data_IF_263397546572
#
_entry.id   IF_263397546572
#
_cell.length_a   1.000
_cell.length_b   1.000
_cell.length_c   1.000
_cell.angle_alpha   90.00
_cell.angle_beta   90.00
_cell.angle_gamma   90.00
#
_symmetry.space_group_name_H-M   'P 1'
#
loop_
_entity.id
_entity.type
_entity.pdbx_description
1 polymer ?
#
# COMPACT_ATOMS: atom_id res chain seq x y z
N UNK A 1 9.80 15.05 -18.75
CA UNK A 1 9.32 15.06 -17.60
C UNK A 1 10.22 14.87 -16.54
N UNK A 2 10.56 13.48 -17.11
CA UNK A 2 11.55 12.99 -16.13
C UNK A 2 12.86 13.69 -16.20
N UNK A 3 12.94 14.28 -17.24
CA UNK A 3 14.67 15.03 -16.93
C UNK A 3 14.26 16.43 -16.36
N UNK A 4 13.01 17.08 -16.29
CA UNK A 4 12.60 18.14 -15.85
C UNK A 4 12.42 17.61 -13.99
N UNK A 5 12.20 16.83 -13.96
CA UNK A 5 12.03 16.61 -12.30
C UNK A 5 13.56 16.18 -11.85
N UNK A 6 14.55 15.51 -12.46
CA UNK A 6 15.72 15.51 -12.51
C UNK A 6 16.30 16.46 -12.08
N UNK A 7 16.22 17.63 -13.15
CA UNK A 7 16.63 19.19 -13.06
C UNK A 7 16.61 19.74 -11.71
N UNK A 8 15.30 19.77 -11.19
CA UNK A 8 14.66 20.30 -10.03
C UNK A 8 15.25 19.67 -9.03
N UNK A 9 15.04 18.03 -8.80
CA UNK A 9 15.67 17.47 -7.80
C UNK A 9 17.16 17.70 -7.27
N UNK A 10 18.06 18.06 -8.43
CA UNK A 10 19.38 17.77 -8.79
C UNK A 10 19.46 19.63 -8.02
N UNK A 11 18.90 20.34 -9.03
CA UNK A 11 19.16 22.01 -8.26
C UNK A 11 18.44 22.51 -6.54
N UNK A 12 17.40 21.52 -6.16
CA UNK A 12 17.11 21.91 -4.85
C UNK A 12 17.50 20.83 -3.71
N UNK A 13 17.86 20.14 -4.18
CA UNK A 13 18.46 18.49 -3.46
C UNK A 13 17.16 18.04 -2.46
N UNK A 14 16.92 17.62 -1.47
CA UNK A 14 15.98 16.65 -1.17
C UNK A 14 15.00 18.04 -0.19
N UNK A 15 13.99 18.21 -0.95
CA UNK A 15 13.13 19.35 -0.16
C UNK A 15 12.47 18.63 0.59
N UNK A 16 12.88 19.10 2.06
CA UNK A 16 11.99 19.18 3.16
C UNK A 16 10.92 20.20 3.29
N UNK A 17 9.53 19.81 3.39
CA UNK A 17 8.28 20.49 3.91
C UNK A 17 8.94 21.06 5.14
N UNK A 18 8.56 22.77 5.52
CA UNK A 18 8.81 23.21 6.51
C UNK A 18 7.10 22.27 7.29
N UNK A 19 7.02 21.98 9.03
CA UNK A 19 5.41 22.26 9.39
C UNK A 19 5.37 22.85 8.80
N UNK A 20 3.53 22.51 8.63
CA UNK A 20 2.34 23.37 8.73
C UNK A 20 2.09 24.51 9.23
N UNK A 21 1.75 25.36 9.45
CA UNK A 21 1.10 26.28 10.05
C UNK A 21 0.60 26.40 11.17
N UNK A 22 -0.25 25.02 11.33
CA UNK A 22 -1.28 24.42 11.95
C UNK A 22 -0.52 23.18 12.79
N UNK A 23 0.82 23.03 12.68
CA UNK A 23 1.51 22.13 13.22
C UNK A 23 1.40 22.20 15.00
N UNK A 24 1.67 23.39 15.26
CA UNK A 24 1.96 23.36 16.79
C UNK A 24 0.40 23.10 17.70
N UNK A 25 -0.37 23.29 17.03
CA UNK A 25 -1.87 22.91 17.39
C UNK A 25 -2.19 22.05 17.55
N UNK A 26 -1.61 21.09 16.51
CA UNK A 26 -1.85 19.43 16.71
C UNK A 26 -1.96 18.91 18.06
N UNK A 27 -2.74 18.18 18.16
CA UNK A 27 -2.87 17.12 19.31
C UNK A 27 -1.91 16.21 19.09
N UNK A 28 -1.16 16.04 20.23
CA UNK A 28 -0.27 15.02 20.56
C UNK A 28 -0.68 13.58 21.03
N UNK A 29 -0.14 12.51 20.31
CA UNK A 29 -0.63 10.97 20.57
C UNK A 29 0.43 9.99 20.39
N UNK A 30 0.20 9.36 22.17
CA UNK A 30 0.88 7.92 21.53
C UNK A 30 0.68 6.76 21.01
N UNK A 31 1.96 6.52 20.56
CA UNK A 31 1.71 5.05 19.31
C UNK A 31 2.12 4.12 20.30
N UNK A 32 0.76 3.23 20.04
CA UNK A 32 0.51 1.51 20.85
C UNK A 32 1.05 0.91 20.08
N UNK A 33 0.84 0.88 18.30
CA UNK A 33 1.02 -0.73 17.61
C UNK A 33 1.49 -0.01 16.04
N UNK A 34 2.16 -0.21 15.77
CA UNK A 34 2.36 0.08 14.02
C UNK A 34 1.36 -1.10 13.42
N UNK A 35 0.31 -0.87 12.97
CA UNK A 35 -0.23 -1.78 12.14
C UNK A 35 0.30 -2.78 10.79
N UNK A 36 0.34 -1.50 10.26
CA UNK A 36 0.92 -1.67 8.74
C UNK A 36 1.64 -0.11 8.36
N UNK A 37 2.43 -0.23 7.58
CA UNK A 37 3.19 0.99 7.26
C UNK A 37 2.27 1.96 6.91
N UNK A 38 0.72 2.33 6.17
CA UNK A 38 0.02 3.39 6.87
C UNK A 38 -0.76 3.49 7.39
N UNK A 39 -0.51 2.39 8.69
CA UNK A 39 -1.87 2.49 9.38
C UNK A 39 -1.08 2.10 11.65
N UNK A 40 -1.20 3.20 12.34
CA UNK A 40 -1.23 2.59 13.42
C UNK A 40 -2.66 2.51 14.61
N UNK A 41 -2.21 2.63 15.88
CA UNK A 41 -3.16 2.51 16.79
C UNK A 41 -2.55 3.62 17.62
N UNK A 42 -3.32 4.61 18.43
CA UNK A 42 -2.44 5.86 19.11
C UNK A 42 -4.15 5.78 19.87
N UNK A 43 -3.15 6.28 20.98
CA UNK A 43 -3.99 6.79 22.35
C UNK A 43 -3.86 8.58 22.69
N UNK A 44 -4.97 9.02 23.21
CA UNK A 44 -4.45 10.60 23.08
C UNK A 44 -3.82 10.67 24.45
N UNK A 45 -2.86 11.82 24.39
CA UNK A 45 -1.77 12.24 25.37
C UNK A 45 -2.70 12.62 26.97
N UNK A 46 -4.12 12.90 26.78
CA UNK A 46 -4.94 13.25 27.87
C UNK A 46 -6.21 12.48 27.65
N UNK A 47 -6.08 11.21 26.69
CA UNK A 47 -7.22 10.12 27.07
C UNK A 47 -6.79 8.59 27.01
N UNK A 48 -7.72 7.61 27.91
CA UNK A 48 -7.18 6.32 27.75
C UNK A 48 -7.75 6.25 26.42
N UNK A 49 -8.42 6.70 25.48
CA UNK A 49 -9.46 6.00 24.63
C UNK A 49 -8.34 5.72 22.99
N UNK A 50 -8.13 4.56 22.46
CA UNK A 50 -8.14 4.17 21.40
C UNK A 50 -8.07 4.31 20.45
N UNK A 51 -7.91 4.78 19.22
CA UNK A 51 -7.77 5.40 17.74
C UNK A 51 -6.71 4.55 16.80
N UNK A 52 -7.78 4.21 15.54
CA UNK A 52 -6.88 3.50 14.65
C UNK A 52 -6.56 4.69 13.67
N UNK A 53 -5.33 5.02 13.29
CA UNK A 53 -4.77 5.91 12.25
C UNK A 53 -4.86 6.02 11.24
N UNK A 54 -5.29 5.55 9.85
CA UNK A 54 -5.17 5.74 8.89
C UNK A 54 -4.47 6.88 8.00
N UNK A 55 -3.05 6.87 7.44
CA UNK A 55 -2.66 7.81 6.83
C UNK A 55 -3.63 8.23 5.49
N UNK A 56 -3.41 9.62 4.99
CA UNK A 56 -3.94 10.04 3.67
C UNK A 56 -3.31 10.28 3.08
N UNK A 57 -4.02 10.06 1.88
CA UNK A 57 -3.10 10.75 0.57
C UNK A 57 -1.61 9.50 -0.08
N UNK A 58 -1.28 8.35 1.07
CA UNK A 58 -0.98 7.24 0.20
C UNK A 58 -1.56 5.96 0.61
N UNK A 59 -0.74 5.12 -0.10
CA UNK A 59 -1.09 3.58 0.36
C UNK A 59 -0.21 2.20 0.15
N UNK A 60 0.35 1.58 1.00
CA UNK A 60 1.14 1.15 1.58
C UNK A 60 0.85 -0.75 0.83
N UNK A 61 2.11 -1.26 0.42
CA UNK A 61 1.93 -2.73 0.45
C UNK A 61 1.37 -3.34 1.51
N UNK A 62 0.51 -4.81 1.27
CA UNK A 62 0.59 -5.08 2.10
C UNK A 62 1.40 -6.09 3.41
N UNK A 63 1.16 -6.38 4.68
CA UNK A 63 1.33 -7.31 5.35
C UNK A 63 0.66 -8.53 5.57
N UNK A 64 1.88 -10.04 5.83
CA UNK A 64 0.94 -10.89 5.61
C UNK A 64 0.55 -11.34 7.35
N UNK A 65 -0.96 -11.10 6.99
CA UNK A 65 -1.63 -11.04 8.48
C UNK A 65 -1.57 -12.44 9.25
N UNK A 66 -0.17 -13.09 9.45
CA UNK A 66 0.04 -14.01 10.72
C UNK A 66 -0.83 -14.51 11.05
N UNK A 67 -0.77 -15.62 12.60
CA UNK A 67 -1.82 -16.82 12.50
C UNK A 67 -2.82 -16.66 11.95
N UNK A 68 -3.47 -17.62 11.27
CA UNK A 68 -4.88 -17.50 10.15
C UNK A 68 -3.96 -17.21 8.81
N UNK A 69 -3.13 -17.27 8.41
CA UNK A 69 -2.60 -17.51 6.79
C UNK A 69 -4.13 -18.03 6.52
N UNK A 70 -4.42 -16.86 5.47
CA UNK A 70 -5.54 -17.36 4.59
C UNK A 70 -5.25 -18.27 3.72
N UNK A 71 -6.49 -18.90 3.23
CA UNK A 71 -6.49 -20.03 2.37
C UNK A 71 -5.92 -19.56 1.28
N UNK A 72 -6.11 -18.47 0.50
CA UNK A 72 -5.40 -17.45 -0.33
C UNK A 72 -4.22 -17.17 -0.37
N UNK A 73 -3.54 -16.84 1.15
CA UNK A 73 -2.53 -16.46 1.05
C UNK A 73 -1.23 -17.85 1.25
N UNK A 74 -1.68 -19.07 1.90
CA UNK A 74 -0.91 -20.19 1.78
C UNK A 74 -0.91 -21.06 0.54
N UNK A 75 -2.18 -21.02 -0.50
CA UNK A 75 -2.50 -21.10 -1.74
C UNK A 75 -0.96 -20.58 -2.66
N UNK A 76 -1.25 -18.73 -2.59
CA UNK A 76 -0.09 -17.99 -2.87
C UNK A 76 0.81 -18.51 -2.74
N UNK A 77 1.50 -19.13 -1.39
CA UNK A 77 2.59 -18.94 -1.07
C UNK A 77 3.34 -20.59 -1.67
N UNK A 78 2.59 -21.47 -1.49
CA UNK A 78 2.39 -22.86 -2.02
C UNK A 78 3.08 -22.41 -3.70
N UNK A 79 2.20 -21.99 -4.43
CA UNK A 79 2.99 -21.28 -5.79
C UNK A 79 3.96 -20.22 -6.03
N UNK A 80 4.22 -20.15 -5.08
CA UNK A 80 5.70 -19.45 -4.76
C UNK A 80 5.26 -17.67 -5.50
N UNK A 81 3.61 -17.25 -5.52
CA UNK A 81 3.80 -16.29 -5.91
C UNK A 81 4.49 -14.94 -5.98
N UNK A 82 4.92 -14.41 -7.33
CA UNK A 82 5.94 -13.53 -6.36
C UNK A 82 5.06 -11.64 -6.18
N UNK A 83 3.83 -11.57 -6.79
CA UNK A 83 3.01 -10.39 -6.56
C UNK A 83 2.94 -10.47 -4.99
N UNK A 84 2.45 -11.96 -4.43
CA UNK A 84 2.70 -11.80 -2.70
C UNK A 84 3.47 -11.82 -1.95
N UNK A 85 4.68 -12.18 -2.74
CA UNK A 85 6.02 -12.25 -2.37
C UNK A 85 6.66 -10.43 -2.00
N UNK A 86 7.07 -10.00 -3.17
CA UNK A 86 6.71 -8.52 -3.44
C UNK A 86 6.05 -7.77 -2.17
N UNK A 87 4.79 -8.06 -2.03
CA UNK A 87 3.24 -6.86 -2.01
C UNK A 87 4.00 -7.34 -0.06
N UNK A 88 4.62 -8.71 0.26
CA UNK A 88 4.65 -8.74 1.96
C UNK A 88 6.24 -8.43 2.23
N UNK A 89 6.87 -8.79 1.14
CA UNK A 89 8.43 -7.87 1.45
C UNK A 89 8.42 -6.64 1.83
N UNK A 90 7.33 -5.46 1.18
CA UNK A 90 8.13 -4.38 1.07
C UNK A 90 6.86 -3.83 2.16
N UNK A 91 5.58 -4.33 2.40
CA UNK A 91 4.70 -3.90 3.54
C UNK A 91 5.29 -4.49 4.72
N UNK A 92 6.27 -5.12 5.32
CA UNK A 92 7.07 -5.91 6.21
C UNK A 92 8.16 -4.64 6.52
N UNK A 93 9.06 -3.90 5.27
CA UNK A 93 9.88 -3.03 4.93
C UNK A 93 9.05 -1.54 5.65
N UNK A 94 7.71 -1.76 4.89
CA UNK A 94 7.77 0.06 5.25
C UNK A 94 7.12 0.20 7.07
N UNK A 95 6.50 -1.40 7.34
CA UNK A 95 5.94 -1.18 8.42
C UNK A 95 7.08 -0.69 9.80
N UNK A 96 8.53 -1.49 9.55
CA UNK A 96 9.45 -1.80 10.11
C UNK A 96 10.72 -0.47 10.16
N UNK A 97 10.04 0.46 8.90
CA UNK A 97 10.35 1.80 8.67
C UNK A 97 9.55 3.01 10.01
N UNK A 98 8.35 2.92 9.47
CA UNK A 98 7.74 3.54 10.51
C UNK A 98 7.29 3.19 11.73
N UNK A 99 7.65 2.08 12.37
CA UNK A 99 8.22 1.62 13.74
C UNK A 99 9.56 2.32 13.57
N UNK A 100 10.54 2.28 13.45
CA UNK A 100 11.62 3.17 13.83
C UNK A 100 11.71 4.46 13.55
N UNK A 101 10.76 5.34 12.38
CA UNK A 101 10.40 6.82 12.69
C UNK A 101 9.75 7.06 13.97
N UNK A 102 8.35 6.16 14.30
CA UNK A 102 7.74 6.32 15.42
C UNK A 102 8.74 6.43 17.27
N UNK A 103 9.39 5.33 16.96
CA UNK A 103 10.13 5.15 17.94
C UNK A 103 11.32 5.76 18.11
N UNK A 104 11.95 6.43 17.15
CA UNK A 104 12.78 7.85 17.25
C UNK A 104 12.19 8.98 17.79
N UNK A 105 10.79 9.32 17.45
CA UNK A 105 9.95 10.03 17.88
C UNK A 105 9.26 10.03 19.43
N UNK A 106 10.09 9.42 20.41
CA UNK A 106 9.55 8.72 21.66
C UNK A 106 8.59 8.02 21.73
N UNK A 107 7.92 7.25 20.72
CA UNK A 107 6.50 6.74 20.72
C UNK A 107 5.81 7.93 20.78
N UNK A 108 5.45 9.19 20.24
CA UNK A 108 5.21 10.61 19.79
C UNK A 108 4.87 10.63 18.71
N UNK A 109 3.42 10.95 18.28
CA UNK A 109 3.43 11.60 16.81
C UNK A 109 2.16 12.78 16.91
N UNK A 110 2.08 13.68 15.74
CA UNK A 110 1.12 14.64 15.60
C UNK A 110 0.28 14.27 14.71
N UNK A 111 -1.08 14.37 14.86
CA UNK A 111 -2.20 14.07 13.94
C UNK A 111 -3.31 14.91 13.66
N UNK A 112 -3.11 15.36 12.64
CA UNK A 112 -4.39 16.29 11.69
C UNK A 112 -5.23 15.33 11.39
N UNK A 113 -6.29 15.05 11.71
CA UNK A 113 -7.36 14.45 11.16
C UNK A 113 -8.23 15.06 10.12
N UNK A 114 -8.18 14.11 9.35
CA UNK A 114 -9.06 14.90 7.45
C UNK A 114 -10.39 14.05 7.68
N UNK A 115 -10.77 13.04 7.85
CA UNK A 115 -11.19 12.34 7.90
C UNK A 115 -11.93 10.97 8.95
N UNK A 116 -13.13 10.61 9.09
CA UNK A 116 -13.40 9.46 10.33
C UNK A 116 -14.71 8.47 9.71
N UNK A 117 -14.12 7.27 9.71
CA UNK A 117 -15.11 5.41 8.98
C UNK A 117 -15.02 5.01 10.73
N UNK A 118 -16.52 5.58 10.93
CA UNK A 118 -17.49 4.66 11.76
C UNK A 118 -17.53 3.15 11.44
N UNK A 119 -16.48 2.13 12.24
CA UNK A 119 -16.38 0.99 11.93
C UNK A 119 -17.52 0.02 13.39
N UNK A 120 -18.80 -0.34 13.34
CA UNK A 120 -19.08 -1.41 13.69
C UNK A 120 -18.60 -2.07 14.51
N UNK A 121 -18.28 -2.36 15.61
CA UNK A 121 -17.70 -3.28 16.82
C UNK A 121 -16.11 -3.69 16.86
N UNK A 122 -16.05 -2.17 16.03
CA UNK A 122 -14.48 -1.85 16.40
C UNK A 122 -13.88 -0.28 17.19
N UNK A 123 -12.55 -0.50 16.85
CA UNK A 123 -12.03 0.97 17.63
C UNK A 123 -12.39 2.12 16.30
N UNK A 124 -12.88 3.22 16.23
CA UNK A 124 -13.18 4.48 15.48
C UNK A 124 -11.35 4.19 14.22
N UNK A 125 -11.90 4.44 12.75
CA UNK A 125 -10.68 4.62 12.07
C UNK A 125 -10.64 6.17 11.86
N UNK A 126 -9.75 6.73 11.85
CA UNK A 126 -9.85 7.79 11.61
C UNK A 126 -8.61 7.90 9.79
N UNK A 127 -8.98 9.04 8.83
CA UNK A 127 -7.95 9.43 8.27
C UNK A 127 -6.43 10.47 8.57
N UNK A 128 -5.67 10.47 8.93
CA UNK A 128 -4.94 11.51 9.25
C UNK A 128 -3.15 12.11 8.23
N UNK A 129 -3.06 12.77 8.14
CA UNK A 129 -1.95 13.55 7.95
C UNK A 129 -1.30 13.76 9.44
N UNK A 130 0.05 12.65 9.00
CA UNK A 130 0.65 12.34 10.53
C UNK A 130 2.36 12.88 10.03
N UNK A 131 2.57 13.48 11.82
CA UNK A 131 3.98 14.48 11.99
C UNK A 131 4.26 13.49 13.31
N UNK A 132 5.97 13.58 12.78
CA UNK A 132 7.05 13.45 14.02
C UNK A 132 6.88 14.74 14.77
N UNK A 133 7.28 14.84 16.14
CA UNK A 133 7.53 16.06 17.32
C UNK A 133 8.55 17.03 16.69
N UNK A 134 9.19 17.08 15.64
CA UNK A 134 10.37 17.87 15.06
C UNK A 134 9.74 18.36 13.71
N UNK A 135 8.29 17.76 13.55
CA UNK A 135 7.37 18.05 12.19
C UNK A 135 7.84 17.59 11.11
N UNK A 136 8.49 16.31 11.23
CA UNK A 136 8.60 15.54 9.98
C UNK A 136 7.65 14.82 9.73
N UNK A 137 6.90 14.97 8.08
CA UNK A 137 5.35 14.37 7.35
C UNK A 137 5.89 13.10 6.95
N UNK A 138 5.12 12.29 8.02
CA UNK A 138 5.34 10.33 7.41
C UNK A 138 4.93 10.48 6.38
N UNK A 139 4.45 10.54 5.84
CA UNK A 139 3.86 10.06 4.43
C UNK A 139 4.92 10.67 3.60
N UNK A 140 5.72 11.92 3.60
CA UNK A 140 6.49 11.89 2.49
C UNK A 140 7.75 11.05 2.63
N UNK A 141 8.29 11.14 4.06
CA UNK A 141 9.18 9.91 4.61
C UNK A 141 9.20 8.61 3.55
N UNK A 142 7.97 7.98 3.80
CA UNK A 142 7.85 6.49 2.84
C UNK A 142 7.33 6.90 1.71
N UNK A 143 7.05 7.25 0.95
CA UNK A 143 6.47 7.75 -0.23
C UNK A 143 8.08 7.85 -1.23
N UNK A 144 9.19 8.98 -0.11
CA UNK A 144 10.39 9.51 -0.80
C UNK A 144 12.04 8.20 -0.86
N UNK A 145 11.23 7.06 0.64
CA UNK A 145 11.92 6.09 0.65
C UNK A 145 11.25 4.90 -0.44
N UNK A 146 10.43 4.85 -1.13
CA UNK A 146 9.72 3.84 -2.26
C UNK A 146 8.80 2.97 -0.88
N UNK A 147 8.22 3.02 0.11
CA UNK A 147 7.93 2.54 0.85
C UNK A 147 6.51 2.52 0.83
N UNK A 148 6.28 3.19 0.20
CA UNK A 148 4.34 4.15 -0.27
C UNK A 148 4.16 4.21 -1.96
N UNK A 149 2.76 4.10 -2.42
CA UNK A 149 2.64 4.47 -3.61
C UNK A 149 1.49 6.02 -3.19
N UNK A 150 1.74 7.03 -4.02
CA UNK A 150 0.47 7.94 -3.94
C UNK A 150 -0.69 7.71 -4.02
N UNK A 151 -1.62 7.88 -3.38
CA UNK A 151 -3.31 7.08 -3.53
C UNK A 151 -4.07 8.67 -4.21
N UNK A 152 -4.03 8.44 -5.51
CA UNK A 152 -4.73 9.19 -6.17
C UNK A 152 -6.59 9.82 -5.58
N UNK A 153 -7.11 8.74 -5.44
CA UNK A 153 -8.66 9.17 -5.17
C UNK A 153 -8.62 10.17 -4.21
N UNK A 154 -7.65 10.63 -3.19
CA UNK A 154 -7.74 11.24 -1.75
C UNK A 154 -6.65 12.42 -2.63
N UNK A 155 -6.01 12.57 -3.26
CA UNK A 155 -4.90 13.48 -3.75
C UNK A 155 -5.86 15.00 -4.10
N UNK A 156 -7.05 14.65 -4.77
CA UNK A 156 -7.90 16.11 -4.93
C UNK A 156 -8.18 16.79 -3.63
N UNK A 157 -8.16 15.91 -2.23
CA UNK A 157 -8.45 16.87 -0.97
C UNK A 157 -7.30 17.19 -0.57
N UNK A 158 -5.69 17.11 -0.83
CA UNK A 158 -4.43 17.42 -0.19
C UNK A 158 -4.34 18.84 -0.44
N UNK A 159 -4.06 19.41 1.04
CA UNK A 159 -3.29 20.56 0.49
C UNK A 159 -2.19 20.66 -0.56
N UNK A 160 -2.41 21.62 -1.51
CA UNK A 160 -1.59 21.73 -3.13
C UNK A 160 -0.18 21.51 -2.61
N UNK A 161 0.65 22.36 -1.41
CA UNK A 161 2.25 22.37 -1.41
C UNK A 161 2.65 20.48 -0.64
N UNK A 162 1.71 19.91 0.07
CA UNK A 162 1.91 18.55 0.23
C UNK A 162 1.60 17.76 -1.11
N UNK A 163 0.30 17.76 -1.77
CA UNK A 163 0.28 17.45 -3.38
C UNK A 163 1.99 17.37 -3.74
N UNK A 164 2.61 18.25 -3.99
CA UNK A 164 3.41 18.66 -4.99
C UNK A 164 4.57 17.95 -4.52
N UNK A 165 4.65 18.27 -3.17
CA UNK A 165 5.97 17.33 -2.53
C UNK A 165 5.51 16.20 -2.52
N UNK A 166 4.43 15.23 -1.85
CA UNK A 166 4.47 13.63 -2.53
C UNK A 166 4.65 13.30 -3.66
N UNK A 167 4.10 14.16 -4.76
CA UNK A 167 4.64 14.02 -5.98
C UNK A 167 6.14 14.15 -6.57
N UNK A 168 6.77 15.00 -6.14
CA UNK A 168 7.77 14.63 -6.12
C UNK A 168 9.12 13.95 -5.53
N UNK A 169 8.47 13.51 -4.41
CA UNK A 169 9.26 12.06 -3.57
C UNK A 169 8.85 11.15 -4.01
N UNK A 170 7.40 10.68 -4.54
CA UNK A 170 7.42 9.57 -5.82
C UNK A 170 8.39 9.47 -6.90
N UNK A 171 8.37 10.84 -7.56
CA UNK A 171 8.96 10.63 -8.38
C UNK A 171 10.94 10.44 -8.54
N UNK A 172 11.23 10.84 -7.01
CA UNK A 172 12.62 10.86 -7.17
C UNK A 172 12.73 9.77 -6.23
N UNK A 173 11.64 8.98 -5.70
CA UNK A 173 12.04 7.48 -5.38
C UNK A 173 11.71 6.14 -6.67
N UNK A 174 10.96 6.91 -7.53
CA UNK A 174 11.43 6.42 -8.94
C UNK A 174 12.44 6.46 -9.63
N UNK A 175 13.13 7.44 -9.87
CA UNK A 175 14.43 7.77 -10.65
C UNK A 175 15.31 7.20 -9.81
N UNK A 176 15.04 7.03 -8.72
CA UNK A 176 16.82 6.32 -8.10
C UNK A 176 16.47 5.07 -7.84
N UNK A 177 15.28 4.01 -7.87
CA UNK A 177 15.16 3.06 -7.71
C UNK A 177 15.02 2.82 -6.24
N UNK A 178 14.30 3.20 -5.39
CA UNK A 178 14.51 3.38 -4.35
C UNK A 178 12.68 2.50 -3.45
N UNK A 179 13.05 1.16 -2.48
CA UNK A 179 11.69 0.79 -2.48
C UNK A 179 11.55 0.10 -3.00
N UNK A 180 9.84 -0.12 -3.61
CA UNK A 180 9.25 -0.66 -4.45
C UNK A 180 9.50 -1.05 -5.87
N UNK A 181 10.52 0.67 -6.29
CA UNK A 181 11.05 0.95 -7.24
C UNK A 181 11.94 0.26 -7.91
N UNK A 182 13.05 -0.21 -6.77
CA UNK A 182 13.95 -1.22 -6.98
C UNK A 182 13.88 -2.57 -7.63
N UNK A 183 12.62 -3.51 -7.92
CA UNK A 183 12.42 -4.50 -8.52
C UNK A 183 12.91 -4.18 -9.80
N UNK A 184 13.58 -4.84 -10.39
CA UNK A 184 13.82 -4.43 -11.70
C UNK A 184 12.91 -4.63 -13.00
N UNK A 185 12.48 -3.00 -12.82
CA UNK A 185 11.21 -2.98 -13.81
C UNK A 185 10.13 -3.49 -13.09
N UNK A 186 9.61 -3.47 -11.92
CA UNK A 186 9.04 -4.00 -11.10
C UNK A 186 7.23 -4.44 -11.76
N UNK A 187 7.17 -6.30 -11.45
CA UNK A 187 6.10 -6.29 -11.89
C UNK A 187 5.16 -6.19 -10.30
N UNK A 188 5.37 -5.34 -9.73
CA UNK A 188 4.97 -4.72 -8.36
C UNK A 188 3.20 -3.72 -8.66
N UNK A 189 2.45 -4.81 -8.39
CA UNK A 189 1.09 -3.69 -8.76
C UNK A 189 1.02 -2.76 -7.66
N UNK A 190 -0.06 -1.80 -7.48
CA UNK A 190 -0.30 -1.00 -6.59
C UNK A 190 -1.22 -1.90 -5.39
N UNK A 191 -1.05 -1.18 -4.19
CA UNK A 191 -1.70 -1.97 -3.15
C UNK A 191 -3.25 -2.18 -3.28
N UNK A 192 -3.92 -0.77 -3.65
CA UNK A 192 -5.34 -0.88 -4.06
C UNK A 192 -5.69 -2.39 -5.20
N UNK A 193 -4.80 -2.57 -6.41
CA UNK A 193 -4.83 -3.87 -7.37
C UNK A 193 -4.57 -4.99 -6.55
N UNK A 194 -3.75 -4.85 -5.92
CA UNK A 194 -3.68 -6.07 -5.06
C UNK A 194 -4.54 -6.29 -4.02
N UNK A 195 -4.97 -5.58 -3.28
CA UNK A 195 -6.06 -5.76 -2.63
C UNK A 195 -7.66 -6.34 -3.09
N UNK A 196 -7.89 -5.54 -4.74
CA UNK A 196 -8.80 -6.54 -5.18
C UNK A 196 -8.35 -7.44 -5.89
N UNK A 197 -7.51 -8.16 -6.09
CA UNK A 197 -6.92 -9.36 -7.14
C UNK A 197 -7.23 -10.46 -5.57
N UNK A 198 -6.73 -10.07 -4.58
CA UNK A 198 -6.57 -10.85 -3.36
C UNK A 198 -8.40 -10.98 -3.11
N UNK A 199 -9.15 -10.35 -3.34
CA UNK A 199 -10.45 -10.69 -2.98
C UNK A 199 -11.11 -11.55 -3.88
N UNK A 200 -11.01 -11.40 -5.18
CA UNK A 200 -11.52 -11.75 -6.46
C UNK A 200 -10.28 -13.54 -6.03
N UNK A 201 -9.15 -13.49 -6.07
CA UNK A 201 -8.65 -14.99 -5.50
C UNK A 201 -9.31 -15.28 -3.95
N UNK A 202 -9.64 -15.06 -3.48
CA UNK A 202 -10.56 -15.49 -2.23
C UNK A 202 -11.81 -15.92 -2.16
N UNK A 203 -12.59 -15.06 -3.47
CA UNK A 203 -13.77 -15.40 -3.62
C UNK A 203 -13.68 -16.99 -4.76
N UNK A 204 -12.88 -16.84 -5.57
CA UNK A 204 -12.55 -18.20 -6.33
C UNK A 204 -12.72 -19.01 -5.09
N UNK A 205 -11.22 -19.37 -4.52
CA UNK A 205 -11.25 -20.24 -3.91
C UNK A 205 -12.34 -21.18 -2.65
N UNK A 206 -13.25 -19.82 -2.13
CA UNK A 206 -14.44 -20.04 -1.77
C UNK A 206 -14.84 -20.75 -2.74
N UNK A 207 -15.71 -20.37 -3.71
CA UNK A 207 -16.34 -21.35 -5.09
C UNK A 207 -15.81 -22.91 -5.10
N UNK A 208 -14.70 -22.69 -5.83
CA UNK A 208 -14.30 -24.40 -5.68
C UNK A 208 -14.18 -24.83 -4.52
N UNK A 209 -13.62 -24.09 -3.28
CA UNK A 209 -14.32 -24.74 -1.77
C UNK A 209 -15.20 -25.54 -1.37
N UNK A 210 -16.07 -24.95 -1.84
CA UNK A 210 -17.55 -25.21 -2.03
C UNK A 210 -17.65 -26.68 -2.95
N UNK A 211 -17.54 -26.63 -3.75
CA UNK A 211 -17.49 -28.25 -4.73
C UNK A 211 -16.53 -29.02 -4.18
N UNK A 212 -15.41 -29.03 -3.72
CA UNK A 212 -14.54 -29.69 -3.26
C UNK A 212 -15.47 -30.54 -1.62
N UNK A 213 -16.16 -29.60 -0.69
CA UNK A 213 -17.11 -30.03 0.17
C UNK A 213 -18.03 -30.78 -0.39
N UNK A 214 -18.30 -30.48 -1.61
CA UNK A 214 -19.46 -31.18 -1.89
C UNK A 214 -19.44 -32.68 -2.94
N UNK A 215 -18.29 -32.83 -2.76
CA UNK A 215 -17.53 -33.88 -3.40
C UNK A 215 -17.81 -34.31 -4.64
N UNK A 216 -17.41 -32.91 -5.54
CA UNK A 216 -17.94 -32.77 -6.83
C UNK A 216 -16.36 -32.46 -7.48
N UNK A 217 -15.57 -32.57 -6.84
CA UNK A 217 -14.17 -32.54 -7.02
C UNK A 217 -13.30 -33.07 -6.24
N UNK A 218 -12.61 -33.55 -6.06
CA UNK A 218 -11.28 -34.24 -5.26
C UNK A 218 -9.67 -33.15 -5.27
N UNK A 219 -8.99 -33.29 -4.17
CA UNK A 219 -7.96 -32.26 -3.39
C UNK A 219 -7.16 -32.03 -4.34
N UNK A 220 -7.35 -32.71 -5.87
CA UNK A 220 -5.99 -32.61 -6.73
C UNK A 220 -6.67 -31.76 -7.78
N UNK A 221 -8.26 -31.90 -8.11
CA UNK A 221 -8.54 -30.81 -8.75
C UNK A 221 -8.90 -29.52 -8.46
N UNK A 222 -9.06 -29.39 -7.34
CA UNK A 222 -8.83 -28.24 -6.48
C UNK A 222 -8.02 -27.59 -6.70
N UNK A 223 -6.69 -28.11 -6.27
CA UNK A 223 -5.25 -27.33 -6.35
C UNK A 223 -5.39 -27.06 -7.87
N UNK A 224 -5.12 -28.21 -8.88
CA UNK A 224 -4.99 -27.85 -10.49
C UNK A 224 -6.04 -26.33 -10.85
N UNK A 225 -7.15 -26.65 -10.11
CA UNK A 225 -7.80 -25.32 -10.71
C UNK A 225 -7.26 -24.25 -10.06
N UNK A 226 -7.01 -23.80 -8.61
CA UNK A 226 -6.05 -22.51 -8.85
C UNK A 226 -4.76 -22.67 -9.26
N UNK A 227 -4.11 -23.35 -9.42
CA UNK A 227 -2.75 -23.63 -10.10
C UNK A 227 -2.98 -23.03 -11.58
N UNK A 228 -3.89 -23.58 -12.70
CA UNK A 228 -4.42 -22.79 -13.42
C UNK A 228 -4.74 -21.23 -13.75
N UNK A 229 -5.47 -20.83 -13.09
CA UNK A 229 -6.17 -19.55 -12.83
C UNK A 229 -5.15 -18.73 -12.77
N UNK A 230 -3.77 -19.10 -11.56
CA UNK A 230 -2.52 -18.48 -11.41
C UNK A 230 -2.06 -17.85 -12.66
N UNK A 231 -1.48 -19.06 -13.41
CA UNK A 231 -0.80 -18.97 -14.71
C UNK A 231 -1.49 -18.34 -15.69
N UNK A 232 -2.98 -18.25 -16.05
CA UNK A 232 -3.58 -17.38 -16.60
C UNK A 232 -3.26 -15.98 -15.82
N UNK A 233 -3.23 -15.62 -14.70
CA UNK A 233 -3.08 -14.33 -13.92
C UNK A 233 -1.33 -13.88 -14.65
N UNK A 234 -0.87 -14.67 -14.46
CA UNK A 234 0.74 -14.57 -14.44
C UNK A 234 1.05 -14.13 -16.23
N UNK A 235 0.50 -14.80 -17.14
CA UNK A 235 0.57 -14.30 -18.20
C UNK A 235 -0.43 -13.26 -18.92
N UNK A 236 -1.26 -12.85 -18.28
CA UNK A 236 -1.80 -11.74 -18.40
C UNK A 236 -1.09 -10.32 -17.80
N UNK A 237 -0.76 -10.53 -16.24
CA UNK A 237 0.26 -9.01 -15.93
C UNK A 237 1.32 -9.53 -16.73
N UNK A 238 2.23 -10.55 -17.16
CA UNK A 238 3.60 -10.21 -17.96
C UNK A 238 3.09 -9.57 -18.91
N UNK A 239 2.02 -9.57 -19.97
CA UNK A 239 1.93 -8.93 -21.29
C UNK A 239 1.43 -7.29 -20.57
N UNK A 240 0.36 -7.17 -19.84
CA UNK A 240 -0.21 -5.45 -19.69
C UNK A 240 1.70 -5.13 -18.65
N UNK A 241 2.45 -5.39 -17.88
CA UNK A 241 3.72 -5.00 -17.58
C UNK A 241 4.88 -4.65 -19.03
N UNK A 242 4.31 -5.73 -20.22
CA UNK A 242 5.60 -5.09 -21.18
C UNK A 242 4.81 -4.39 -21.76
N UNK A 243 3.50 -4.12 -21.75
CA UNK A 243 3.12 -2.93 -22.83
C UNK A 243 3.32 -1.08 -21.82
N UNK A 244 3.67 -1.45 -20.83
CA UNK A 244 3.76 -0.12 -19.80
C UNK A 244 5.37 -0.37 -19.88
N UNK A 245 5.87 -1.10 -20.16
CA UNK A 245 7.62 -0.60 -19.95
C UNK A 245 8.35 -0.52 -21.23
N UNK A 246 7.01 -1.02 -22.29
CA UNK A 246 8.10 -0.18 -23.86
C UNK A 246 7.22 0.99 -24.23
N UNK A 247 6.22 1.49 -23.05
CA UNK A 247 5.82 3.21 -23.19
C UNK A 247 4.57 2.99 -24.15
N UNK A 248 3.54 1.92 -24.31
CA UNK A 248 2.77 1.38 -25.06
C UNK A 248 1.45 2.00 -23.98
N UNK A 249 1.62 2.01 -22.79
CA UNK A 249 0.36 2.25 -21.73
C UNK A 249 0.84 3.34 -21.29
N UNK A 250 0.57 4.38 -20.56
CA UNK A 250 0.67 5.11 -19.12
C UNK A 250 0.46 4.18 -17.74
N UNK A 251 1.21 4.45 -16.87
CA UNK A 251 0.75 3.93 -15.24
C UNK A 251 -0.65 3.86 -15.33
N UNK A 252 -1.52 4.90 -15.55
CA UNK A 252 -3.34 5.00 -15.19
C UNK A 252 -3.97 3.60 -15.95
N UNK A 253 -3.59 3.86 -16.74
CA UNK A 253 -4.21 3.05 -17.99
C UNK A 253 -3.75 1.76 -17.92
N UNK A 254 -2.27 1.17 -17.39
CA UNK A 254 -1.82 -0.30 -16.73
C UNK A 254 -2.32 -0.71 -16.08
N UNK A 255 -2.76 0.01 -15.12
CA UNK A 255 -3.68 0.16 -13.66
C UNK A 255 -5.37 -0.31 -13.74
N UNK A 256 -5.67 0.68 -14.62
CA UNK A 256 -7.43 0.17 -15.54
C UNK A 256 -6.96 -0.70 -16.19
N UNK A 257 -6.19 -1.35 -17.01
CA UNK A 257 -5.85 -2.72 -17.70
C UNK A 257 -6.06 -3.79 -16.94
N UNK A 258 -4.74 -3.63 -16.47
CA UNK A 258 -5.18 -4.89 -14.95
C UNK A 258 -6.22 -4.91 -14.09
N UNK A 259 -6.94 -4.15 -13.74
CA UNK A 259 -8.63 -4.46 -13.05
C UNK A 259 -9.55 -4.89 -14.07
N UNK A 260 -9.38 -4.45 -15.34
CA UNK A 260 -10.40 -5.06 -15.95
C UNK A 260 -10.27 -6.93 -16.45
N UNK A 261 -8.52 -7.06 -16.98
CA UNK A 261 -8.69 -8.00 -17.38
C UNK A 261 -8.78 -8.82 -16.18
N UNK A 262 -8.22 -8.42 -14.94
CA UNK A 262 -8.52 -9.44 -13.87
C UNK A 262 -10.20 -9.71 -12.97
N UNK A 263 -10.37 -8.64 -13.64
CA UNK A 263 -12.38 -9.20 -13.22
C UNK A 263 -12.71 -10.52 -14.26
N UNK A 264 -12.42 -10.64 -15.19
CA UNK A 264 -12.92 -10.84 -16.50
C UNK A 264 -12.54 -12.60 -15.91
N UNK A 265 -10.72 -12.63 -16.09
CA UNK A 265 -10.03 -13.96 -15.52
C UNK A 265 -11.10 -14.60 -14.25
N UNK A 266 -11.63 -14.15 -13.06
CA UNK A 266 -11.61 -14.17 -11.98
C UNK A 266 -13.54 -14.36 -11.98
N UNK A 267 -14.22 -13.91 -12.92
CA UNK A 267 -15.70 -14.09 -13.52
C UNK A 267 -16.45 -14.61 -14.04
N UNK A 268 -15.30 -15.63 -14.23
CA UNK A 268 -15.51 -17.33 -15.23
C UNK A 268 -14.99 -18.43 -14.39
#
# INVERSE_FOLDING_TARGET
MKEIINNILTHLGQVQLPPPSYFDSLQTYTVKKVSDADTFNVVANDSDAEMTVRFVYIDTPETPKGWGDSKVEKMNRKYENQIYRSQFEWGEKGKNRLQELVEKSGNQVKVKVTGEEKRAGRSPRCFGEVYLLDGTFVQHVLVQEGLARIYYDYISECPREIAIMLFLAEADAEINQRGIWQEFQSEFISPWLFRSLKKKQNNFLKDIGRELKGGSITEAEFETKFESKLKQQNEILSTVFAELKNGLITQPKFEDKCKEELNNLFAE
#
